data_IF_551450796149
#
_entry.id   IF_551450796149
#
_cell.length_a   1.000
_cell.length_b   1.000
_cell.length_c   1.000
_cell.angle_alpha   90.00
_cell.angle_beta   90.00
_cell.angle_gamma   90.00
#
_symmetry.space_group_name_H-M   'P 1'
#
loop_
_entity.id
_entity.type
_entity.pdbx_description
1 polymer ?
#
# COMPACT_ATOMS: atom_id res chain seq x y z
N UNK A 1 -6.45 1.74 0.91
CA UNK A 1 -7.23 1.89 2.23
C UNK A 1 -8.46 2.64 1.61
N UNK A 2 -9.03 3.70 0.80
CA UNK A 2 -10.13 3.69 0.31
C UNK A 2 -11.51 2.66 0.44
N UNK A 3 -10.99 1.49 -0.34
CA UNK A 3 -12.03 0.53 -0.16
C UNK A 3 -12.60 -0.06 1.57
N UNK A 4 -11.34 0.02 2.15
CA UNK A 4 -11.38 -0.29 3.55
C UNK A 4 -12.26 0.31 4.39
N UNK A 5 -12.15 1.58 4.08
CA UNK A 5 -12.90 3.33 4.63
C UNK A 5 -14.38 3.06 4.42
N UNK A 6 -14.36 2.67 2.76
CA UNK A 6 -15.89 2.79 2.38
C UNK A 6 -16.64 1.31 3.03
N UNK A 7 -16.24 0.73 3.33
CA UNK A 7 -16.41 -0.69 4.29
C UNK A 7 -16.86 -0.45 5.66
N UNK A 8 -16.58 0.81 6.07
CA UNK A 8 -16.62 1.19 7.14
C UNK A 8 -15.59 0.31 8.35
N UNK A 9 -14.48 -0.40 7.67
CA UNK A 9 -13.50 -1.01 8.86
C UNK A 9 -12.48 0.06 9.55
N UNK A 10 -12.43 -0.21 10.90
CA UNK A 10 -11.59 0.58 11.41
C UNK A 10 -10.40 -0.31 11.80
N UNK A 11 -10.40 -1.41 12.07
CA UNK A 11 -9.09 -2.31 12.60
C UNK A 11 -8.64 -2.78 10.86
N UNK A 12 -6.93 -2.00 10.22
CA UNK A 12 -6.34 -2.69 9.20
C UNK A 12 -5.05 -2.96 9.26
N UNK A 13 -5.11 -4.39 8.74
CA UNK A 13 -3.60 -4.94 8.51
C UNK A 13 -3.79 -4.90 7.26
N UNK A 14 -1.99 -4.50 7.19
CA UNK A 14 -1.31 -4.59 5.27
C UNK A 14 -0.76 -5.61 5.23
N UNK A 15 -0.57 -6.08 4.03
CA UNK A 15 0.39 -6.91 3.85
C UNK A 15 1.12 -6.85 2.46
N UNK A 16 1.84 -6.33 2.11
CA UNK A 16 2.64 -6.26 0.75
C UNK A 16 3.91 -6.87 0.50
N UNK A 17 4.58 -6.83 -0.66
CA UNK A 17 6.08 -7.34 -1.10
C UNK A 17 6.61 -6.68 -1.45
N UNK A 18 6.71 -5.30 -1.61
CA UNK A 18 7.39 -4.09 -1.76
C UNK A 18 7.91 -3.87 -0.41
N UNK A 19 9.13 -4.66 0.09
CA UNK A 19 9.70 -3.63 0.99
C UNK A 19 10.07 -2.34 1.53
N UNK A 20 10.14 -2.06 0.23
CA UNK A 20 10.71 -0.71 0.38
C UNK A 20 9.77 0.35 0.59
N UNK A 21 8.24 0.24 -0.14
CA UNK A 21 6.99 1.04 0.50
C UNK A 21 6.74 0.43 1.83
N UNK A 22 6.94 -0.71 2.50
CA UNK A 22 6.17 -0.84 3.54
C UNK A 22 7.99 0.02 4.88
N UNK A 23 8.79 0.07 4.40
CA UNK A 23 9.96 0.18 4.96
C UNK A 23 9.74 1.67 5.06
N UNK A 24 8.96 2.62 3.97
CA UNK A 24 9.08 4.29 3.84
C UNK A 24 8.09 4.47 4.95
N UNK A 25 6.51 3.81 5.10
CA UNK A 25 5.72 4.15 5.80
C UNK A 25 5.81 4.02 6.81
N UNK A 26 6.53 2.74 7.43
CA UNK A 26 7.01 2.31 8.62
C UNK A 26 8.10 3.44 9.22
N UNK A 27 8.69 4.80 8.71
CA UNK A 27 9.47 5.46 9.03
C UNK A 27 11.22 5.40 8.62
N UNK A 28 11.37 3.75 8.46
CA UNK A 28 12.41 3.28 8.47
C UNK A 28 12.99 3.40 7.52
N UNK A 29 13.13 3.84 6.26
CA UNK A 29 13.58 4.39 5.40
C UNK A 29 13.68 5.87 4.87
N UNK A 30 13.81 6.76 4.56
CA UNK A 30 13.88 7.82 4.39
C UNK A 30 13.51 8.16 2.65
N UNK A 31 12.16 8.78 2.42
CA UNK A 31 11.52 9.08 0.97
C UNK A 31 12.34 10.14 0.64
N UNK A 32 13.61 9.87 -0.52
CA UNK A 32 13.91 11.25 -0.96
C UNK A 32 13.63 11.56 -2.64
N UNK A 33 12.85 10.99 -2.76
CA UNK A 33 11.98 11.49 -4.61
C UNK A 33 10.81 11.79 -4.15
N UNK A 34 10.56 13.12 -4.31
CA UNK A 34 9.62 14.27 -3.91
C UNK A 34 8.38 13.69 -4.27
N UNK A 35 7.90 13.07 -5.10
CA UNK A 35 6.67 12.27 -5.92
C UNK A 35 6.50 11.42 -4.60
N UNK A 36 7.07 10.07 -4.51
CA UNK A 36 6.93 9.62 -4.01
C UNK A 36 6.77 9.78 -2.06
N UNK A 37 7.10 11.06 -1.70
CA UNK A 37 6.73 11.36 -0.36
C UNK A 37 5.83 11.90 -0.34
N UNK A 38 4.99 12.49 -1.54
CA UNK A 38 3.48 12.78 -1.37
C UNK A 38 2.52 11.74 -1.02
N UNK A 39 2.79 10.65 -1.95
CA UNK A 39 2.35 9.47 -1.81
C UNK A 39 2.74 9.05 -0.24
N UNK A 40 3.76 9.25 0.12
CA UNK A 40 3.84 8.06 1.57
C UNK A 40 3.14 9.56 2.49
N UNK A 41 2.97 10.51 2.42
CA UNK A 41 2.36 11.55 2.88
C UNK A 41 0.53 10.55 3.21
N UNK A 42 -0.04 10.98 1.98
CA UNK A 42 -1.19 10.48 1.66
C UNK A 42 -1.53 9.01 2.19
N UNK A 43 -1.02 8.62 2.15
CA UNK A 43 -0.52 6.88 3.15
C UNK A 43 -0.86 7.19 4.85
N UNK A 44 -0.10 8.23 5.17
CA UNK A 44 -0.33 8.67 6.61
C UNK A 44 -1.66 9.07 6.89
N UNK A 45 -1.66 10.33 6.02
CA UNK A 45 -3.47 10.94 6.10
C UNK A 45 -4.55 9.80 6.54
N UNK A 46 -4.15 8.39 5.61
CA UNK A 46 -5.52 7.76 5.24
C UNK A 46 -5.43 6.59 6.13
N UNK A 47 -4.08 6.42 7.10
CA UNK A 47 -3.57 5.63 8.46
C UNK A 47 -4.96 6.36 9.50
N UNK A 48 -4.44 7.51 9.48
CA UNK A 48 -5.66 8.23 10.55
C UNK A 48 -6.49 8.26 10.76
N UNK A 49 -7.57 7.68 9.52
CA UNK A 49 -8.87 7.23 9.36
C UNK A 49 -9.29 5.54 10.28
N UNK A 50 -7.96 4.92 11.06
CA UNK A 50 -8.32 3.55 11.15
C UNK A 50 -8.13 3.85 13.04
N UNK A 51 -8.58 3.08 13.45
CA UNK A 51 -8.22 2.79 15.24
C UNK A 51 -7.23 2.10 15.27
N UNK A 52 -7.11 0.84 14.69
CA UNK A 52 -5.98 0.04 14.61
C UNK A 52 -5.02 -0.19 13.03
N UNK A 53 -4.16 0.07 13.16
CA UNK A 53 -3.25 0.15 11.93
C UNK A 53 -1.57 -1.13 11.89
N UNK A 54 -1.68 -2.07 10.96
CA UNK A 54 -0.43 -2.52 10.80
C UNK A 54 -0.39 -2.32 9.49
N UNK A 55 1.28 -2.51 9.10
CA UNK A 55 1.39 -2.80 7.43
C UNK A 55 3.12 -3.88 8.11
N UNK A 56 3.03 -5.16 7.12
CA UNK A 56 4.00 -6.14 7.00
C UNK A 56 4.81 -6.29 6.21
N UNK A 57 5.87 -6.28 5.47
CA UNK A 57 6.47 -7.40 4.33
C UNK A 57 6.16 -8.69 4.14
N UNK A 58 5.83 -9.14 3.24
CA UNK A 58 5.54 -10.75 2.81
C UNK A 58 6.33 -11.44 1.89
N UNK A 59 6.32 -12.50 1.88
CA UNK A 59 7.03 -13.01 0.74
C UNK A 59 6.49 -13.35 -1.03
N UNK A 60 7.00 -12.32 -1.73
CA UNK A 60 5.88 -12.56 -3.28
C UNK A 60 5.27 -13.35 -3.21
N UNK A 61 5.75 -14.62 -3.15
CA UNK A 61 4.95 -15.87 -3.09
C UNK A 61 3.46 -15.72 -2.28
N UNK A 62 3.46 -15.38 -1.30
CA UNK A 62 1.98 -15.01 -0.32
C UNK A 62 1.52 -13.58 -0.81
N UNK A 63 2.15 -12.83 -1.63
CA UNK A 63 1.64 -11.50 -2.26
C UNK A 63 0.77 -12.40 -3.60
N UNK A 64 0.31 -12.96 -4.04
CA UNK A 64 0.18 -14.04 -5.71
C UNK A 64 -1.04 -13.28 -5.82
N UNK A 65 -2.37 -13.20 -4.97
CA UNK A 65 -3.38 -12.56 -5.63
C UNK A 65 -3.56 -10.70 -5.80
N UNK A 66 -2.58 -10.28 -4.90
CA UNK A 66 -2.22 -8.74 -5.11
C UNK A 66 -1.72 -8.73 -6.65
N UNK A 67 -0.63 -9.29 -6.48
CA UNK A 67 0.61 -9.22 -8.17
C UNK A 67 -0.50 -9.29 -8.93
N UNK A 68 -0.96 -10.55 -8.96
CA UNK A 68 -2.15 -10.76 -10.04
C UNK A 68 -2.95 -9.64 -11.18
N UNK A 69 -3.83 -9.17 -9.74
CA UNK A 69 -4.79 -8.43 -9.50
C UNK A 69 -4.06 -7.19 -10.60
N UNK A 70 -2.36 -6.77 -10.12
CA UNK A 70 -1.76 -5.73 -10.52
C UNK A 70 -1.46 -5.60 -12.31
N UNK A 71 -0.74 -7.08 -12.27
CA UNK A 71 -0.69 -7.48 -13.86
C UNK A 71 -1.90 -6.97 -14.97
N UNK A 72 -2.62 -8.13 -14.05
CA UNK A 72 -4.52 -8.27 -15.01
C UNK A 72 -4.69 -6.68 -15.57
N UNK A 73 -4.74 -5.39 -14.49
CA UNK A 73 -4.77 -4.06 -14.41
C UNK A 73 -4.12 -3.56 -15.43
N UNK A 74 -2.50 -3.85 -15.40
CA UNK A 74 -1.54 -3.45 -16.49
C UNK A 74 -1.94 -3.75 -17.76
N UNK A 75 -2.25 -5.01 -18.22
CA UNK A 75 -2.61 -5.69 -19.47
C UNK A 75 -3.71 -5.39 -20.18
N UNK A 76 -4.51 -4.60 -19.05
CA UNK A 76 -6.24 -4.32 -19.50
C UNK A 76 -6.00 -2.43 -19.94
N UNK A 77 -5.04 -1.64 -19.88
CA UNK A 77 -4.54 -0.34 -20.11
C UNK A 77 -4.39 -0.25 -22.33
N UNK A 78 -5.27 0.22 -22.79
CA UNK A 78 -5.03 0.32 -24.30
C UNK A 78 -3.91 0.82 -24.44
N UNK A 79 -2.59 0.53 -25.24
CA UNK A 79 -1.59 1.30 -25.58
C UNK A 79 -1.88 2.48 -25.87
N UNK A 80 -1.58 3.92 -25.80
CA UNK A 80 -1.93 4.77 -26.92
C UNK A 80 -1.75 4.73 -28.21
#
# INVERSE_FOLDING_TARGET
MQAAKERGIKNLKVQGNAELVVNQVKRIYQVKNERLRHYRNAVWDSIEEFDVFSIESIPRAQNDMADSLAVSASLMLPHP
#
